data_IF_972158760343
#
_entry.id   IF_972158760343
#
_cell.length_a   1.000
_cell.length_b   1.000
_cell.length_c   1.000
_cell.angle_alpha   90.00
_cell.angle_beta   90.00
_cell.angle_gamma   90.00
#
_symmetry.space_group_name_H-M   'P 1'
#
loop_
_entity.id
_entity.type
_entity.pdbx_description
1 polymer ?
#
# COMPACT_ATOMS: atom_id res chain seq x y z
N UNK A 1 -12.06 -14.47 -7.54
CA UNK A 1 -12.83 -14.32 -6.86
C UNK A 1 -11.98 -13.61 -5.75
N UNK A 2 -11.76 -12.21 -5.33
CA UNK A 2 -10.93 -11.64 -4.30
C UNK A 2 -11.96 -11.43 -3.20
N UNK A 3 -11.34 -11.83 -1.89
CA UNK A 3 -11.40 -11.52 -0.52
C UNK A 3 -10.90 -10.21 -0.30
N UNK A 4 -11.87 -9.90 1.10
CA UNK A 4 -11.36 -8.90 1.97
C UNK A 4 -10.25 -9.73 2.97
N UNK A 5 -9.31 -9.95 3.00
CA UNK A 5 -7.74 -9.77 4.49
C UNK A 5 -7.14 -9.04 5.04
N UNK A 6 -6.61 -9.30 6.63
CA UNK A 6 -5.91 -8.63 6.82
C UNK A 6 -4.88 -9.26 7.13
N UNK A 7 -3.88 -8.17 7.17
CA UNK A 7 -2.28 -8.58 7.89
C UNK A 7 -1.93 -8.17 8.96
N UNK A 8 -1.47 -8.52 10.36
CA UNK A 8 -1.11 -8.14 11.65
C UNK A 8 0.17 -7.77 11.89
N UNK A 9 0.55 -7.17 12.25
CA UNK A 9 2.14 -6.93 12.60
C UNK A 9 2.04 -7.21 14.33
N UNK A 10 3.02 -7.68 14.88
CA UNK A 10 3.63 -7.77 15.92
C UNK A 10 4.59 -6.95 16.29
N UNK A 11 5.19 -6.27 17.18
CA UNK A 11 6.28 -6.31 17.41
C UNK A 11 7.47 -6.63 16.93
N UNK A 12 8.58 -5.98 16.44
CA UNK A 12 9.22 -7.22 16.23
C UNK A 12 9.42 -8.72 15.01
N UNK A 13 7.92 -8.44 14.56
CA UNK A 13 7.09 -9.86 14.17
C UNK A 13 6.24 -9.05 12.93
N UNK A 14 6.72 -8.61 12.00
CA UNK A 14 5.75 -9.05 10.22
C UNK A 14 5.36 -9.55 9.86
N UNK A 15 3.53 -9.32 9.73
CA UNK A 15 2.92 -10.44 9.22
C UNK A 15 2.59 -11.79 10.31
N UNK A 16 2.39 -11.36 11.12
CA UNK A 16 2.76 -12.13 12.57
C UNK A 16 1.11 -13.14 12.66
N UNK A 17 0.29 -12.81 11.99
CA UNK A 17 -1.42 -13.33 11.35
C UNK A 17 -1.79 -12.86 10.23
N UNK A 18 -2.77 -13.25 9.69
CA UNK A 18 -3.54 -13.14 8.99
C UNK A 18 -4.88 -13.36 8.84
N UNK A 19 -5.95 -12.72 9.03
CA UNK A 19 -7.02 -13.17 8.47
C UNK A 19 -8.35 -12.66 8.06
N UNK A 20 -9.08 -13.43 6.66
CA UNK A 20 -10.26 -13.41 5.62
C UNK A 20 -11.25 -12.69 6.72
N UNK A 21 -11.64 -11.36 5.97
CA UNK A 21 -13.25 -10.73 6.48
C UNK A 21 -14.36 -10.80 5.28
N UNK A 22 -15.50 -11.62 6.06
CA UNK A 22 -16.89 -11.75 5.33
C UNK A 22 -17.06 -10.12 5.17
N UNK A 23 -16.75 -9.38 4.45
CA UNK A 23 -17.54 -8.12 3.70
C UNK A 23 -17.53 -7.86 2.78
N UNK A 24 -19.01 -7.05 2.16
CA UNK A 24 -19.17 -6.81 1.05
C UNK A 24 -18.70 -5.32 0.31
N UNK A 25 -17.80 -5.15 0.79
CA UNK A 25 -17.48 -3.44 0.42
C UNK A 25 -16.21 -3.21 1.62
N UNK A 26 -15.56 -1.64 1.01
CA UNK A 26 -14.23 -1.44 1.82
C UNK A 26 -15.01 -0.57 3.52
N UNK A 27 -15.98 -0.68 3.21
CA UNK A 27 -16.63 0.05 4.96
C UNK A 27 -17.15 -1.03 5.99
N UNK A 28 -17.67 -1.94 5.43
CA UNK A 28 -18.18 -3.18 6.28
C UNK A 28 -16.99 -3.53 6.51
N UNK A 29 -15.27 -4.17 5.71
CA UNK A 29 -14.18 -4.26 5.71
C UNK A 29 -13.76 -3.79 6.86
N UNK A 30 -13.33 -2.34 6.92
CA UNK A 30 -12.66 -1.64 7.54
C UNK A 30 -13.35 -1.77 9.09
N UNK A 31 -15.33 -1.73 9.49
CA UNK A 31 -15.40 -2.21 10.57
C UNK A 31 -15.10 -3.62 11.35
N UNK A 32 -15.19 -4.39 10.21
CA UNK A 32 -14.91 -5.77 10.69
C UNK A 32 -13.43 -5.77 11.26
N UNK A 33 -12.33 -4.76 10.44
CA UNK A 33 -11.00 -5.60 10.80
C UNK A 33 -10.86 -4.33 12.30
N UNK A 34 -11.52 -3.25 12.54
CA UNK A 34 -11.68 -2.90 13.66
C UNK A 34 -12.13 -4.06 14.90
N UNK A 35 -12.97 -4.48 14.80
CA UNK A 35 -13.59 -5.68 15.93
C UNK A 35 -12.70 -6.35 15.69
N UNK A 36 -11.77 -7.00 14.68
CA UNK A 36 -11.16 -7.97 14.78
C UNK A 36 -9.52 -7.80 15.75
N UNK A 37 -9.36 -6.31 15.58
CA UNK A 37 -8.13 -5.65 16.12
C UNK A 37 -8.41 -5.59 17.88
N UNK A 38 -9.35 -5.75 18.67
CA UNK A 38 -9.81 -5.93 19.82
C UNK A 38 -9.12 -7.27 20.35
N UNK A 39 -9.07 -8.82 19.70
CA UNK A 39 -8.86 -9.80 19.78
C UNK A 39 -7.02 -9.66 19.46
N UNK A 40 -6.49 -8.84 18.73
CA UNK A 40 -4.92 -9.44 18.55
C UNK A 40 -4.36 -8.02 19.52
N UNK A 41 -4.50 -8.72 20.92
CA UNK A 41 -3.85 -7.48 22.22
C UNK A 41 -2.16 -6.94 21.74
N UNK A 42 -1.89 -6.27 21.65
CA UNK A 42 -0.36 -5.54 21.60
C UNK A 42 -0.29 -5.19 20.03
N UNK A 43 -1.15 -5.95 18.83
CA UNK A 43 -0.29 -5.28 17.73
C UNK A 43 -0.04 -4.19 17.08
N UNK A 44 0.66 -3.81 16.58
CA UNK A 44 1.55 -2.52 15.93
C UNK A 44 0.85 -2.12 15.43
N UNK A 45 0.17 -2.88 14.16
CA UNK A 45 -0.50 -2.38 12.62
C UNK A 45 -1.12 -3.70 12.33
N UNK A 46 -2.08 -3.15 11.56
CA UNK A 46 -3.44 -4.30 10.80
C UNK A 46 -3.57 -3.49 9.83
N UNK A 47 -2.89 -4.30 8.26
CA UNK A 47 -3.24 -3.67 7.09
C UNK A 47 -4.15 -4.11 6.57
N UNK A 48 -5.42 -3.75 5.93
CA UNK A 48 -6.63 -4.44 4.91
C UNK A 48 -6.64 -4.13 3.40
N UNK A 49 -6.43 -5.42 2.85
CA UNK A 49 -6.77 -5.84 1.32
C UNK A 49 -7.98 -6.13 0.78
N UNK A 50 -8.10 -5.68 -0.36
CA UNK A 50 -9.12 -6.28 -0.93
C UNK A 50 -8.44 -7.89 -2.46
N UNK A 51 -7.91 -8.43 -2.32
CA UNK A 51 -6.87 -9.41 -3.24
C UNK A 51 -5.81 -8.30 -3.26
N UNK A 52 -5.18 -7.92 -4.05
CA UNK A 52 -3.96 -7.19 -4.45
C UNK A 52 -4.40 -5.30 -4.03
N UNK A 53 -5.40 -5.00 -3.78
CA UNK A 53 -5.48 -3.86 -3.68
C UNK A 53 -5.67 -3.41 -1.53
N UNK A 54 -4.69 -2.41 -1.74
CA UNK A 54 -4.59 -1.61 -0.43
C UNK A 54 -6.08 -0.84 -0.31
N UNK A 55 -6.22 -1.43 1.00
CA UNK A 55 -7.92 -1.01 1.60
C UNK A 55 -7.85 0.02 2.51
N UNK A 56 -7.11 -0.06 3.59
CA UNK A 56 -6.76 0.97 4.87
C UNK A 56 -5.48 -0.04 5.14
N UNK A 57 -5.64 0.87 7.07
CA UNK A 57 -4.59 0.38 7.80
C UNK A 57 -5.57 1.03 9.58
N UNK A 58 -5.02 0.24 10.51
CA UNK A 58 -5.23 0.37 11.71
C UNK A 58 -4.25 0.31 12.36
N UNK A 59 -3.39 1.42 13.44
CA UNK A 59 -2.76 1.03 14.20
C UNK A 59 -2.87 1.55 16.08
N UNK A 60 -2.48 0.31 16.75
CA UNK A 60 -2.37 0.84 17.73
C UNK A 60 -2.34 2.22 18.22
N UNK A 61 -3.69 2.71 18.78
CA UNK A 61 -3.20 3.92 19.30
C UNK A 61 -2.20 4.71 20.23
N UNK A 62 -1.87 3.67 21.53
CA UNK A 62 -0.99 3.87 22.41
C UNK A 62 0.63 3.59 21.77
N UNK A 63 0.60 2.94 20.89
CA UNK A 63 2.15 2.81 20.09
C UNK A 63 2.00 3.51 18.44
N UNK A 64 0.91 4.09 18.39
CA UNK A 64 1.28 4.92 16.67
C UNK A 64 1.76 3.69 15.82
N UNK A 65 1.99 4.70 14.60
CA UNK A 65 3.12 3.84 13.54
C UNK A 65 4.34 3.86 13.82
N UNK A 66 5.30 2.43 13.47
CA UNK A 66 6.48 2.25 13.22
C UNK A 66 7.05 3.50 12.52
N UNK A 67 7.58 4.33 13.20
CA UNK A 67 8.64 5.72 12.36
C UNK A 67 9.20 4.96 10.95
N UNK A 68 9.82 3.96 11.00
CA UNK A 68 10.23 3.25 10.44
C UNK A 68 9.69 1.81 9.84
N UNK A 69 8.88 1.68 8.78
CA UNK A 69 7.83 1.01 8.10
C UNK A 69 9.20 0.77 7.00
N UNK A 70 9.99 -0.41 6.75
CA UNK A 70 10.67 -0.90 5.68
C UNK A 70 9.79 -0.43 4.45
N UNK A 71 10.38 1.11 3.88
CA UNK A 71 10.57 1.33 3.01
C UNK A 71 10.41 0.19 1.96
N UNK A 72 9.10 -0.01 1.14
CA UNK A 72 9.33 -0.60 -0.19
C UNK A 72 10.54 -0.05 -0.99
N UNK A 73 11.71 -1.07 -0.93
CA UNK A 73 12.48 -0.76 -1.67
C UNK A 73 11.75 -0.82 -3.27
N UNK A 74 11.66 0.19 -4.46
CA UNK A 74 10.66 -0.27 -5.57
C UNK A 74 11.33 -1.48 -5.57
N UNK A 75 10.64 -2.46 -6.21
CA UNK A 75 11.49 -3.54 -7.02
C UNK A 75 11.78 -3.28 -8.06
N UNK A 76 13.29 -2.96 -8.43
CA UNK A 76 13.83 -3.07 -9.59
C UNK A 76 13.18 -3.90 -10.51
N UNK A 77 11.88 -3.32 -11.47
CA UNK A 77 11.78 -4.18 -12.46
C UNK A 77 12.93 -5.12 -13.15
N UNK A 78 13.16 -6.44 -12.78
CA UNK A 78 13.93 -7.39 -13.58
C UNK A 78 13.62 -7.06 -14.89
N UNK A 79 13.97 -6.31 -15.07
CA UNK A 79 13.62 -6.61 -17.29
C UNK A 79 14.01 -7.53 -17.98
N UNK A 80 13.16 -8.70 -18.18
CA UNK A 80 13.57 -9.64 -18.71
C UNK A 80 14.40 -9.61 -19.87
N UNK A 81 15.50 -9.93 -20.07
CA UNK A 81 16.29 -10.32 -21.37
C UNK A 81 15.14 -10.96 -22.40
N UNK A 82 14.93 -9.91 -23.18
CA UNK A 82 14.04 -10.92 -24.86
C UNK A 82 12.62 -9.77 -24.98
N UNK A 83 12.83 -8.48 -24.80
CA UNK A 83 11.72 -8.52 -25.85
C UNK A 83 12.15 -6.68 -26.19
N UNK A 84 12.66 -6.96 -27.67
CA UNK A 84 12.63 -5.86 -28.93
C UNK A 84 12.15 -5.54 -28.89
N UNK A 85 10.78 -4.76 -28.98
CA UNK A 85 10.10 -4.47 -30.07
C UNK A 85 10.19 -2.84 -30.29
N UNK A 86 10.57 -2.20 -30.98
CA UNK A 86 10.45 -0.65 -31.19
C UNK A 86 9.19 -0.20 -31.07
N UNK A 87 9.30 0.76 -30.40
CA UNK A 87 8.27 2.18 -30.66
C UNK A 87 9.03 3.20 -30.74
N UNK A 88 9.62 3.75 -31.79
CA UNK A 88 9.96 5.08 -32.45
C UNK A 88 8.74 5.96 -31.68
N UNK A 89 9.04 6.75 -30.65
CA UNK A 89 7.88 8.12 -30.66
C UNK A 89 8.87 9.06 -30.58
N UNK A 90 8.72 10.08 -31.73
CA UNK A 90 9.79 11.18 -31.97
C UNK A 90 9.72 12.26 -30.54
N UNK A 91 10.56 12.67 -30.00
CA UNK A 91 10.42 14.23 -29.27
C UNK A 91 10.74 15.00 -30.08
N UNK A 92 9.05 15.88 -30.30
CA UNK A 92 9.65 17.10 -30.85
C UNK A 92 9.33 18.19 -29.97
N UNK A 93 10.80 19.41 -29.64
CA UNK A 93 10.65 20.25 -29.16
C UNK A 93 9.60 21.19 -29.22
N UNK A 94 9.22 21.70 -28.07
CA UNK A 94 8.64 23.42 -28.15
C UNK A 94 9.40 23.85 -26.97
N UNK A 95 10.46 24.92 -27.86
CA UNK A 95 11.43 25.57 -26.75
C UNK A 95 10.28 26.49 -25.92
N UNK A 96 11.30 26.65 -24.44
CA UNK A 96 11.46 28.32 -24.00
C UNK A 96 10.40 29.42 -24.46
N UNK A 97 10.03 30.15 -23.80
CA UNK A 97 10.10 31.43 -23.48
C UNK A 97 9.69 32.24 -21.76
N UNK A 98 11.13 32.08 -21.03
CA UNK A 98 10.87 32.85 -20.02
C UNK A 98 10.54 34.72 -19.97
N UNK A 99 9.70 35.11 -19.83
CA UNK A 99 9.38 36.60 -19.45
C UNK A 99 9.45 36.87 -18.21
N UNK A 100 10.20 37.44 -17.89
CA UNK A 100 10.24 38.28 -16.30
C UNK A 100 9.98 39.91 -17.20
N UNK A 101 8.85 40.48 -16.68
CA UNK A 101 8.86 41.80 -16.43
C UNK A 101 7.95 42.40 -15.74
N UNK A 102 7.32 42.67 -14.36
CA UNK A 102 7.67 43.91 -13.81
C UNK A 102 6.43 44.86 -14.48
N UNK A 103 5.42 45.29 -13.10
CA UNK A 103 4.49 45.99 -13.25
C UNK A 103 4.54 46.21 -11.57
#
# INVERSE_FOLDING_TARGET
MDCYFCIVNLPGKMGADVCVLAAADDVSAMTAMADRALYWVGYETIFLYYGERFVGSLADGNKGFPSAWPERKPVRATRAPGSQRSARFRQSAASETVVRKAG
#
